data_IF_543633320012
#
_entry.id   IF_543633320012
#
_cell.length_a   1.000
_cell.length_b   1.000
_cell.length_c   1.000
_cell.angle_alpha   90.00
_cell.angle_beta   90.00
_cell.angle_gamma   90.00
#
_symmetry.space_group_name_H-M   'P 1'
#
loop_
_entity.id
_entity.type
_entity.pdbx_description
1 polymer ?
#
# COMPACT_ATOMS: atom_id res chain seq x y z
N UNK A 1 -12.19 -17.68 -14.22
CA UNK A 1 -11.22 -17.75 -13.31
C UNK A 1 -10.05 -16.88 -13.14
N UNK A 2 -9.95 -16.51 -11.50
CA UNK A 2 -8.71 -15.93 -11.11
C UNK A 2 -7.58 -16.57 -11.23
N UNK A 3 -6.38 -15.42 -11.63
CA UNK A 3 -4.81 -16.44 -11.94
C UNK A 3 -4.36 -16.09 -10.82
N UNK A 4 -3.39 -16.97 -10.79
CA UNK A 4 -2.58 -17.06 -9.37
C UNK A 4 -1.53 -15.46 -9.20
N UNK A 5 -1.48 -15.10 -10.23
CA UNK A 5 -1.18 -13.91 -10.27
C UNK A 5 -1.69 -12.25 -10.20
N UNK A 6 -2.72 -12.76 -10.44
CA UNK A 6 -3.72 -11.52 -9.98
C UNK A 6 -4.01 -11.84 -8.72
N UNK A 7 -3.98 -13.14 -7.89
CA UNK A 7 -4.27 -13.12 -6.61
C UNK A 7 -3.08 -12.78 -5.35
N UNK A 8 -1.58 -13.26 -6.21
CA UNK A 8 -0.86 -12.63 -5.45
C UNK A 8 -0.57 -11.04 -5.44
N UNK A 9 -0.90 -10.58 -6.85
CA UNK A 9 -1.10 -8.92 -6.31
C UNK A 9 -1.84 -8.05 -5.56
N UNK A 10 -2.72 -8.67 -5.63
CA UNK A 10 -3.81 -8.04 -4.81
C UNK A 10 -3.81 -7.87 -3.13
N UNK A 11 -3.57 -9.49 -2.85
CA UNK A 11 -2.91 -9.64 -1.35
C UNK A 11 -1.80 -9.30 -1.14
N UNK A 12 -0.51 -9.02 -2.13
CA UNK A 12 0.66 -7.95 -1.78
C UNK A 12 0.20 -6.29 -1.28
N UNK A 13 -0.81 -5.81 -2.63
CA UNK A 13 -1.56 -4.47 -2.53
C UNK A 13 -1.95 -4.26 -1.17
N UNK A 14 -3.04 -5.33 -1.06
CA UNK A 14 -3.41 -5.48 0.63
C UNK A 14 -2.79 -4.95 1.49
N UNK A 15 -1.89 -5.81 1.74
CA UNK A 15 -1.05 -6.05 2.77
C UNK A 15 -0.04 -4.52 2.90
N UNK A 16 0.42 -4.28 1.67
CA UNK A 16 1.51 -2.95 1.86
C UNK A 16 0.59 -1.85 2.57
N UNK A 17 -0.74 -1.69 1.77
CA UNK A 17 -1.90 -0.89 2.07
C UNK A 17 -1.88 -1.16 3.78
N UNK A 18 -2.42 -1.81 3.82
CA UNK A 18 -2.38 -1.75 5.53
C UNK A 18 -1.35 -1.78 6.28
N UNK A 19 -0.32 -2.00 5.71
CA UNK A 19 1.31 -2.12 6.89
C UNK A 19 1.03 0.24 6.69
N UNK A 20 0.96 0.70 5.95
CA UNK A 20 0.72 2.08 6.09
C UNK A 20 -0.15 2.53 6.49
N UNK A 21 -1.34 2.23 6.86
CA UNK A 21 -2.77 2.49 7.60
C UNK A 21 -2.26 2.25 9.20
N UNK A 22 -1.30 0.86 9.79
CA UNK A 22 -1.02 0.67 10.59
C UNK A 22 -0.18 1.31 11.65
N UNK A 23 0.71 1.95 10.09
CA UNK A 23 1.90 2.87 10.62
C UNK A 23 1.34 3.58 11.40
N UNK A 24 0.32 4.41 11.13
CA UNK A 24 -0.59 6.07 11.04
C UNK A 24 -1.02 5.56 12.39
N UNK A 25 -2.26 4.56 12.41
CA UNK A 25 -2.45 3.93 13.77
C UNK A 25 -1.79 4.06 14.30
N UNK A 26 -0.49 3.32 14.79
CA UNK A 26 0.84 2.96 16.14
C UNK A 26 0.85 4.54 16.19
N UNK A 27 1.41 5.56 15.71
CA UNK A 27 1.62 7.19 15.76
C UNK A 27 0.57 7.47 16.45
N UNK A 28 -0.46 7.67 15.83
CA UNK A 28 -1.90 8.03 16.78
C UNK A 28 -1.92 7.82 17.99
N UNK A 29 -1.70 6.43 18.50
CA UNK A 29 -2.08 5.53 19.40
C UNK A 29 -0.83 5.63 20.73
N UNK A 30 0.11 6.07 20.08
CA UNK A 30 1.37 6.57 20.72
C UNK A 30 1.67 8.53 21.59
N UNK A 31 0.98 8.76 20.87
CA UNK A 31 0.48 10.32 21.09
C UNK A 31 1.42 11.31 20.51
N UNK A 32 2.06 10.32 19.18
CA UNK A 32 3.15 10.81 18.32
C UNK A 32 2.86 11.81 17.38
N UNK A 33 3.44 12.52 17.00
CA UNK A 33 2.91 13.65 15.78
C UNK A 33 2.96 12.76 14.04
N UNK A 34 1.73 12.48 13.68
CA UNK A 34 1.33 12.25 12.56
C UNK A 34 1.93 12.63 11.47
N UNK A 35 3.08 12.27 10.71
CA UNK A 35 3.96 13.25 9.78
C UNK A 35 2.96 12.95 8.05
N UNK A 36 2.09 13.30 8.09
CA UNK A 36 1.36 13.65 7.21
C UNK A 36 1.94 13.93 5.56
N UNK A 37 2.72 14.19 5.39
CA UNK A 37 3.81 14.33 4.28
C UNK A 37 4.15 13.12 3.90
N UNK A 38 5.07 12.58 5.06
CA UNK A 38 5.32 11.13 4.99
C UNK A 38 4.71 10.06 4.23
N UNK A 39 3.41 10.13 4.96
CA UNK A 39 2.39 8.94 4.78
C UNK A 39 1.83 9.19 3.46
N UNK A 40 1.61 10.37 2.89
CA UNK A 40 1.18 11.06 2.06
C UNK A 40 1.91 10.39 0.39
N UNK A 41 3.17 10.54 0.71
CA UNK A 41 4.35 10.29 -0.26
C UNK A 41 4.44 8.78 -0.64
N UNK A 42 3.98 8.18 0.48
CA UNK A 42 4.01 6.37 0.75
C UNK A 42 3.15 6.25 0.20
N UNK A 43 1.74 6.55 0.13
CA UNK A 43 0.61 6.14 -0.34
C UNK A 43 0.48 6.38 -1.87
N UNK A 44 1.52 7.29 -2.33
CA UNK A 44 1.24 7.95 -4.00
C UNK A 44 2.13 6.90 -4.32
N UNK A 45 3.17 6.75 -3.92
CA UNK A 45 4.42 5.93 -4.27
C UNK A 45 3.66 4.41 -4.79
N UNK A 46 2.76 4.15 -3.16
CA UNK A 46 2.00 2.89 -3.23
C UNK A 46 1.79 2.37 -4.94
N UNK A 47 0.30 3.14 -4.97
CA UNK A 47 -0.25 3.72 -6.42
C UNK A 47 0.52 4.10 -7.34
N UNK A 48 1.71 4.34 -7.45
CA UNK A 48 2.27 4.25 -8.84
C UNK A 48 3.06 2.88 -8.68
N UNK A 49 3.92 2.70 -7.83
CA UNK A 49 4.69 1.41 -8.02
C UNK A 49 3.38 0.18 -8.52
N UNK A 50 2.30 -0.20 -7.96
CA UNK A 50 1.31 -0.86 -8.47
C UNK A 50 0.58 -0.63 -9.53
N UNK A 51 0.13 0.72 -9.93
CA UNK A 51 -0.25 0.71 -11.09
C UNK A 51 0.55 0.03 -11.91
N UNK A 52 1.87 0.36 -12.27
CA UNK A 52 3.43 0.14 -12.78
C UNK A 52 3.05 -1.53 -13.47
N UNK A 53 3.07 -1.84 -11.90
CA UNK A 53 3.34 -3.43 -11.83
C UNK A 53 2.03 -4.11 -12.25
N UNK A 54 0.74 -3.37 -12.10
CA UNK A 54 -0.38 -3.92 -13.01
C UNK A 54 -0.21 -4.29 -14.67
N UNK A 55 0.23 -2.78 -14.82
CA UNK A 55 0.18 -3.10 -16.29
C UNK A 55 1.38 -3.97 -16.99
N UNK A 56 2.67 -4.09 -16.19
CA UNK A 56 3.72 -5.02 -16.61
C UNK A 56 3.02 -6.45 -16.43
N UNK A 57 2.13 -7.28 -15.37
CA UNK A 57 1.52 -8.40 -15.10
C UNK A 57 0.42 -8.31 -15.82
N UNK A 58 -0.27 -7.53 -16.63
CA UNK A 58 -0.98 -7.51 -17.35
C UNK A 58 -2.42 -8.34 -16.89
N UNK A 59 -3.30 -7.64 -16.01
CA UNK A 59 -4.26 -8.02 -15.05
C UNK A 59 -5.14 -6.86 -14.77
#
# INVERSE_FOLDING_TARGET
MVTIKKFFFYTFALFSLTSIIYGMAYDYMNGAEIHYDFFSAGFVSWLIFFGILKAILNI
#
